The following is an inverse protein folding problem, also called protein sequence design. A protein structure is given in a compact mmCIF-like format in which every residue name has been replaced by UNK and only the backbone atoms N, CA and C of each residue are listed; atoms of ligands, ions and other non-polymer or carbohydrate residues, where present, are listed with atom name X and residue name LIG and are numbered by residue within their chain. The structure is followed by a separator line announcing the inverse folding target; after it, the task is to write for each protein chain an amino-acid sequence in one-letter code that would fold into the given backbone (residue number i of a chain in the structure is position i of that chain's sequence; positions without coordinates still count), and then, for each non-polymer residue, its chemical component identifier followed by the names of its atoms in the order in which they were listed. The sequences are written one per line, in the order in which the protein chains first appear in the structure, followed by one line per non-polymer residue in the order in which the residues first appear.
data_IF_223043063387
#
_entry.id   IF_223043063387
#
_cell.length_a   1.000
_cell.length_b   1.000
_cell.length_c   1.000
_cell.angle_alpha   90.00
_cell.angle_beta   90.00
_cell.angle_gamma   90.00
#
_symmetry.space_group_name_H-M   'P 1'
#
loop_
_entity.id
_entity.type
_entity.pdbx_description
1 polymer ?
#
# COMPACT_ATOMS: atom_id res chain seq x y z
N UNK A 1 -29.36 30.80 53.90
CA UNK A 1 -28.13 30.59 52.71
C UNK A 1 -28.36 29.65 51.50
N UNK A 2 -29.04 29.16 50.83
CA UNK A 2 -28.91 28.38 49.48
C UNK A 2 -27.63 28.70 49.06
N UNK A 3 -26.67 27.38 49.10
CA UNK A 3 -25.26 26.89 48.60
C UNK A 3 -25.82 26.55 47.24
N UNK A 4 -26.18 27.19 46.03
CA UNK A 4 -25.87 26.57 44.77
C UNK A 4 -24.92 26.46 44.59
N UNK A 5 -24.59 25.04 44.76
CA UNK A 5 -23.21 23.69 43.67
C UNK A 5 -23.44 23.30 42.47
N UNK A 6 -22.77 24.65 41.71
CA UNK A 6 -23.05 24.56 39.98
C UNK A 6 -21.95 23.97 39.89
N UNK A 7 -22.75 22.01 39.72
CA UNK A 7 -21.53 21.07 39.11
C UNK A 7 -21.41 21.52 37.89
N UNK A 8 -20.63 21.61 37.36
CA UNK A 8 -19.94 22.01 36.21
C UNK A 8 -20.02 20.39 35.60
N UNK A 9 -21.01 20.18 34.94
CA UNK A 9 -20.52 18.77 34.18
C UNK A 9 -19.48 18.58 32.74
N UNK A 10 -18.54 19.04 33.38
CA UNK A 10 -17.92 19.08 31.88
C UNK A 10 -18.23 17.90 31.44
N UNK A 11 -19.13 18.13 30.08
CA UNK A 11 -18.79 16.56 29.53
C UNK A 11 -17.24 15.76 29.61
N UNK A 12 -17.06 15.18 29.53
CA UNK A 12 -15.70 13.85 28.94
C UNK A 12 -15.65 13.79 27.82
N UNK A 13 -15.45 14.86 26.92
CA UNK A 13 -15.20 14.43 25.30
C UNK A 13 -14.30 13.32 25.38
N UNK A 14 -14.10 12.00 25.73
CA UNK A 14 -13.72 10.88 25.17
C UNK A 14 -13.60 11.43 23.82
N UNK A 15 -12.70 11.95 23.00
CA UNK A 15 -12.43 11.94 21.41
C UNK A 15 -11.67 10.63 21.61
N UNK A 16 -12.68 9.57 21.35
CA UNK A 16 -11.94 7.62 21.41
C UNK A 16 -10.50 8.35 20.04
N UNK A 17 -10.00 8.44 20.68
CA UNK A 17 -8.31 8.17 19.44
C UNK A 17 -9.10 6.25 19.08
N UNK A 18 -9.81 6.59 17.64
CA UNK A 18 -9.38 5.81 16.74
C UNK A 18 -8.24 5.31 16.96
N UNK A 19 -7.47 4.16 17.41
CA UNK A 19 -6.16 3.85 17.33
C UNK A 19 -5.91 3.36 15.85
N UNK A 20 -5.31 4.57 15.17
CA UNK A 20 -5.05 4.00 14.05
C UNK A 20 -4.44 2.69 14.01
N UNK A 21 -5.22 1.37 13.64
CA UNK A 21 -4.40 0.22 13.43
C UNK A 21 -3.41 0.19 13.17
N UNK A 22 -2.59 -0.06 13.34
CA UNK A 22 -0.85 -0.40 13.08
C UNK A 22 -0.81 -0.95 11.63
N UNK A 23 -0.05 -0.29 10.91
CA UNK A 23 -0.15 -0.98 9.25
C UNK A 23 0.87 -1.92 9.58
N UNK A 24 0.74 -3.36 9.30
CA UNK A 24 1.51 -4.12 8.88
C UNK A 24 2.39 -4.18 7.39
N UNK A 25 3.54 -4.83 6.97
CA UNK A 25 3.84 -4.96 5.95
C UNK A 25 3.48 -6.40 4.47
N UNK A 26 3.19 -5.58 3.78
CA UNK A 26 2.87 -6.85 2.43
C UNK A 26 4.08 -7.01 1.67
N UNK A 27 4.17 -8.40 1.12
CA UNK A 27 5.22 -8.15 -0.23
C UNK A 27 3.87 -8.16 -1.82
N UNK A 28 4.29 -7.43 -2.34
CA UNK A 28 3.34 -7.62 -3.68
C UNK A 28 4.50 -8.07 -4.93
N UNK A 29 4.02 -8.63 -5.50
CA UNK A 29 4.71 -10.00 -6.25
C UNK A 29 4.29 -9.58 -8.05
N UNK A 30 5.07 -9.01 -8.97
CA UNK A 30 4.61 -8.67 -9.87
C UNK A 30 5.08 -9.34 -11.41
N UNK A 31 3.98 -10.04 -12.09
CA UNK A 31 4.69 -10.68 -13.14
C UNK A 31 3.75 -10.13 -14.23
N UNK A 32 4.69 -10.38 -15.73
CA UNK A 32 3.43 -10.17 -16.69
C UNK A 32 2.59 -10.32 -16.57
N UNK A 33 1.22 -9.63 -16.91
CA UNK A 33 -0.24 -10.14 -17.52
C UNK A 33 -0.49 -10.37 -18.93
N UNK A 34 -1.42 -10.74 -19.13
CA UNK A 34 -2.28 -11.45 -20.28
C UNK A 34 -1.63 -9.97 -21.80
N UNK A 35 -2.10 -9.48 -21.49
CA UNK A 35 -2.54 -7.51 -22.19
C UNK A 35 -0.97 -7.34 -22.38
N UNK A 36 0.60 -7.72 -22.01
CA UNK A 36 1.88 -7.75 -21.88
C UNK A 36 2.08 -8.10 -23.65
N UNK A 37 2.53 -6.98 -24.19
CA UNK A 37 3.60 -7.73 -25.42
C UNK A 37 4.67 -7.72 -25.67
N UNK A 38 5.28 -8.70 -25.94
CA UNK A 38 6.77 -9.07 -25.80
C UNK A 38 7.73 -8.77 -27.10
N UNK A 39 7.02 -8.21 -28.09
CA UNK A 39 7.24 -7.41 -28.79
C UNK A 39 7.29 -5.69 -28.68
N UNK A 40 7.27 -5.08 -27.27
CA UNK A 40 7.47 -4.15 -27.09
C UNK A 40 7.94 -3.71 -26.24
N UNK A 41 9.03 -2.33 -26.45
CA UNK A 41 9.28 -2.16 -24.80
C UNK A 41 8.94 -1.97 -23.78
N UNK A 42 9.09 -2.34 -22.48
CA UNK A 42 8.62 -1.54 -21.36
C UNK A 42 7.49 -0.23 -21.43
N UNK A 43 8.06 0.82 -21.36
CA UNK A 43 7.96 2.01 -21.92
C UNK A 43 6.81 2.61 -22.81
N UNK A 44 6.61 1.44 -24.10
CA UNK A 44 5.94 1.55 -24.97
C UNK A 44 4.27 0.31 -24.87
N UNK A 45 4.25 -0.12 -23.52
CA UNK A 45 3.33 -1.17 -23.13
C UNK A 45 2.27 -0.34 -22.71
N UNK A 46 1.07 -0.68 -23.18
CA UNK A 46 -0.57 0.52 -22.57
C UNK A 46 -0.21 0.37 -20.77
N UNK A 47 -0.80 1.43 -20.48
CA UNK A 47 -0.78 1.46 -18.80
C UNK A 47 0.29 1.81 -17.96
N UNK A 48 1.69 1.07 -19.47
CA UNK A 48 2.84 1.23 -17.91
C UNK A 48 3.06 2.74 -17.82
N UNK A 49 2.84 3.84 -18.06
CA UNK A 49 3.24 4.74 -17.51
C UNK A 49 1.96 5.16 -16.58
N UNK A 50 1.34 4.85 -16.69
CA UNK A 50 0.05 5.09 -15.56
C UNK A 50 0.19 4.31 -14.05
N UNK A 51 0.62 2.61 -14.07
CA UNK A 51 1.40 2.14 -13.43
C UNK A 51 2.81 2.93 -12.75
N UNK A 52 3.98 3.24 -13.51
CA UNK A 52 4.76 3.68 -12.88
C UNK A 52 4.51 4.63 -12.12
N UNK A 53 3.48 5.88 -12.35
CA UNK A 53 2.53 7.08 -12.01
C UNK A 53 2.38 6.90 -10.39
N UNK A 54 1.53 5.72 -10.29
CA UNK A 54 0.94 4.92 -9.30
C UNK A 54 1.46 4.41 -8.52
N UNK A 55 2.71 3.58 -8.85
CA UNK A 55 4.00 3.46 -7.84
C UNK A 55 4.71 4.69 -7.41
N UNK A 56 4.99 5.04 -8.25
CA UNK A 56 6.13 6.39 -7.57
C UNK A 56 4.72 7.90 -6.78
N UNK A 57 3.57 7.15 -6.85
CA UNK A 57 3.00 8.32 -5.86
C UNK A 57 3.03 7.51 -4.35
N UNK A 58 2.81 5.91 -4.25
CA UNK A 58 2.46 5.20 -3.54
C UNK A 58 4.13 5.33 -2.33
N UNK A 59 5.29 5.46 -3.41
CA UNK A 59 6.17 6.19 -2.43
C UNK A 59 6.69 7.07 -1.82
N UNK A 60 6.16 8.39 -2.45
CA UNK A 60 6.08 9.72 -2.33
C UNK A 60 5.38 9.80 -1.00
N UNK A 61 4.39 8.98 -0.95
CA UNK A 61 3.31 9.05 0.65
C UNK A 61 3.87 8.13 1.69
N UNK A 62 5.20 7.74 1.01
CA UNK A 62 5.41 6.62 2.29
C UNK A 62 4.80 5.31 2.57
N UNK A 63 3.60 4.73 1.36
CA UNK A 63 3.22 3.45 1.42
C UNK A 63 3.76 2.59 1.26
N UNK A 64 5.12 2.82 0.22
CA UNK A 64 5.97 1.40 -0.83
C UNK A 64 7.52 1.89 0.43
N UNK A 65 7.54 1.08 1.24
CA UNK A 65 8.82 1.00 1.80
C UNK A 65 9.87 0.20 1.08
N UNK A 66 10.08 -0.27 -0.07
CA UNK A 66 11.00 -0.67 -0.61
C UNK A 66 10.23 -1.40 -2.04
N UNK A 67 11.25 -1.29 -2.86
CA UNK A 67 11.36 -2.20 -4.45
C UNK A 67 12.58 -2.88 -4.94
N UNK A 68 12.31 -3.71 -5.33
CA UNK A 68 13.06 -4.77 -6.13
C UNK A 68 12.63 -5.47 -7.15
N UNK A 69 13.39 -5.90 -7.89
CA UNK A 69 13.76 -7.05 -8.78
C UNK A 69 14.33 -8.23 -8.78
N UNK A 70 13.66 -9.34 -8.77
CA UNK A 70 14.60 -10.63 -8.98
C UNK A 70 13.73 -11.38 -10.12
N UNK A 71 15.02 -11.93 -10.97
CA UNK A 71 14.80 -12.10 -12.79
C UNK A 71 13.79 -11.49 -12.97
N UNK A 72 12.47 -12.07 -13.36
CA UNK A 72 11.38 -11.51 -14.16
C UNK A 72 10.28 -11.23 -13.46
N UNK A 73 10.40 -11.21 -11.92
CA UNK A 73 9.49 -10.59 -10.88
C UNK A 73 9.96 -9.41 -10.44
N UNK A 74 8.99 -8.59 -10.35
CA UNK A 74 8.97 -7.12 -9.88
C UNK A 74 8.17 -6.89 -8.39
N UNK A 75 9.22 -6.88 -7.00
CA UNK A 75 8.77 -6.80 -5.72
C UNK A 75 8.49 -5.36 -4.89
N UNK A 76 7.71 -4.91 -4.98
CA UNK A 76 7.61 -3.50 -3.73
C UNK A 76 6.91 -4.36 -2.45
N UNK A 77 7.25 -3.91 -1.33
CA UNK A 77 6.89 -4.04 0.27
C UNK A 77 6.03 -3.02 0.51
N UNK A 78 5.03 -2.84 0.93
CA UNK A 78 4.28 -1.62 0.88
C UNK A 78 3.40 -1.91 2.95
N UNK A 79 3.05 -0.80 3.24
CA UNK A 79 2.64 -0.82 4.47
C UNK A 79 0.72 -0.75 4.36
N UNK A 80 -0.02 -1.66 4.78
CA UNK A 80 -1.08 -1.48 4.85
C UNK A 80 -1.78 -2.16 5.97
N UNK A 81 -2.87 -1.86 6.44
CA UNK A 81 -4.12 -2.64 7.53
C UNK A 81 -4.30 -3.78 7.80
N UNK A 82 -4.13 -4.36 6.58
CA UNK A 82 -4.70 -5.80 6.77
C UNK A 82 -4.32 -6.10 5.08
N UNK A 83 -4.64 -7.29 4.88
CA UNK A 83 -4.11 -7.99 3.62
C UNK A 83 -5.28 -7.52 2.58
N UNK A 84 -6.44 -7.14 2.75
CA UNK A 84 -7.51 -6.89 1.84
C UNK A 84 -7.11 -5.77 1.71
N UNK A 85 -6.88 -5.08 3.01
CA UNK A 85 -6.61 -3.36 2.15
C UNK A 85 -5.46 -3.25 1.35
N UNK A 86 -4.66 -3.75 1.68
CA UNK A 86 -3.00 -4.08 0.87
C UNK A 86 -3.66 -4.60 -0.79
N UNK A 87 -4.36 -5.48 -0.89
CA UNK A 87 -4.65 -5.69 -2.13
C UNK A 87 -5.57 -4.64 -3.21
N UNK A 88 -7.09 -4.15 -1.96
CA UNK A 88 -7.44 -3.55 -2.81
C UNK A 88 -6.99 -1.87 -2.98
N UNK A 89 -5.77 -1.57 -2.24
CA UNK A 89 -4.82 -0.69 -2.84
C UNK A 89 -4.53 -0.53 -3.93
N UNK A 90 -3.83 -1.66 -4.27
CA UNK A 90 -3.13 -2.14 -5.42
C UNK A 90 -3.72 -2.19 -6.81
N UNK A 91 -4.87 -3.03 -6.64
CA UNK A 91 -5.56 -2.92 -7.79
C UNK A 91 -6.46 -1.48 -8.02
N UNK A 92 -5.91 -0.42 -7.31
CA UNK A 92 -6.25 0.82 -7.67
C UNK A 92 -5.52 0.98 -9.33
N UNK A 93 -4.58 0.29 -9.54
CA UNK A 93 -3.84 0.51 -10.39
C UNK A 93 -4.43 0.05 -11.72
N UNK A 94 -4.20 0.85 -13.06
CA UNK A 94 -5.31 0.41 -14.30
C UNK A 94 -4.38 -1.11 -15.31
N UNK A 95 -3.20 -0.50 -14.61
CA UNK A 95 -2.18 -1.88 -15.00
C UNK A 95 -2.93 -2.94 -14.80
N UNK A 96 -3.18 -3.31 -13.72
CA UNK A 96 -3.45 -4.00 -12.87
C UNK A 96 -5.13 -4.78 -13.57
N UNK A 97 -5.84 -3.74 -12.87
CA UNK A 97 -7.54 -3.82 -13.55
C UNK A 97 -7.02 -4.35 -15.30
N UNK A 98 -6.45 -3.78 -16.21
CA UNK A 98 -6.22 -4.12 -17.56
C UNK A 98 -5.46 -5.31 -18.19
N UNK A 99 -4.71 -6.28 -16.75
CA UNK A 99 -4.04 -7.41 -17.46
C UNK A 99 -2.26 -6.94 -17.72
N UNK A 100 -1.96 -6.39 -17.63
CA UNK A 100 -0.84 -5.83 -18.01
C UNK A 100 0.80 -6.36 -17.17
N UNK A 101 -0.24 -6.33 -15.88
CA UNK A 101 1.20 -7.29 -14.78
C UNK A 101 -0.45 -7.99 -13.88
N UNK A 102 0.06 -9.46 -13.44
CA UNK A 102 -0.44 -9.81 -12.02
C UNK A 102 0.14 -9.25 -11.07
N UNK A 103 -0.43 -9.70 -9.93
CA UNK A 103 0.30 -9.56 -8.77
C UNK A 103 -0.40 -10.64 -7.53
N UNK A 104 0.59 -10.89 -7.18
CA UNK A 104 0.30 -12.00 -5.58
C UNK A 104 0.49 -10.67 -3.94
N UNK A 105 -0.17 -10.70 -3.97
CA UNK A 105 0.34 -9.85 -2.46
C UNK A 105 0.23 -11.01 -0.83
N UNK A 106 1.25 -10.68 0.10
CA UNK A 106 1.68 -11.88 1.07
C UNK A 106 1.59 -10.93 2.18
N UNK A 107 1.08 -11.78 3.27
CA UNK A 107 2.18 -10.88 4.94
C UNK A 107 3.46 -10.93 4.83
N UNK A 108 4.03 -10.16 4.81
CA UNK A 108 5.80 -9.84 4.57
C UNK A 108 6.13 -9.58 6.47
N UNK A 109 6.95 -10.27 6.90
CA UNK A 109 7.45 -10.55 8.14
C UNK A 109 9.22 -10.42 8.26
N UNK A 110 9.69 -9.53 8.12
CA UNK A 110 11.09 -9.39 8.70
C UNK A 110 11.67 -9.82 10.02
N UNK A 111 12.48 -10.98 10.11
CA UNK A 111 12.99 -11.99 11.03
C UNK A 111 14.56 -11.34 11.18
N UNK A 112 15.27 -11.13 10.14
CA UNK A 112 16.36 -10.43 10.23
C UNK A 112 16.73 -8.91 9.70
N UNK A 113 16.52 -7.47 10.39
CA UNK A 113 16.41 -6.45 9.27
C UNK A 113 17.87 -5.93 8.69
N UNK A 114 17.97 -6.25 7.74
CA UNK A 114 18.61 -5.56 6.46
C UNK A 114 19.04 -4.14 6.35
N UNK A 115 20.31 -3.76 6.02
CA UNK A 115 20.44 -2.19 4.86
C UNK A 115 20.89 -2.32 3.65
N UNK A 116 20.24 -1.99 2.54
CA UNK A 116 20.88 -1.58 1.35
C UNK A 116 21.41 -0.23 1.12
N UNK A 117 21.97 -0.11 0.45
CA UNK A 117 23.10 1.06 0.16
C UNK A 117 22.29 1.45 -1.48
#
# INVERSE_FOLDING_TARGET
MKYIVLFLLLPLFMIGQESEKEKSRFVALYTIGSLWDTNKAPNDQAYFKEHSAFLSKLRKDNTIVMGARYGDTGMIVLKATDLEAAKNLLFEDVALQNQLFNVEVHPFNVFYKGCFD
#
